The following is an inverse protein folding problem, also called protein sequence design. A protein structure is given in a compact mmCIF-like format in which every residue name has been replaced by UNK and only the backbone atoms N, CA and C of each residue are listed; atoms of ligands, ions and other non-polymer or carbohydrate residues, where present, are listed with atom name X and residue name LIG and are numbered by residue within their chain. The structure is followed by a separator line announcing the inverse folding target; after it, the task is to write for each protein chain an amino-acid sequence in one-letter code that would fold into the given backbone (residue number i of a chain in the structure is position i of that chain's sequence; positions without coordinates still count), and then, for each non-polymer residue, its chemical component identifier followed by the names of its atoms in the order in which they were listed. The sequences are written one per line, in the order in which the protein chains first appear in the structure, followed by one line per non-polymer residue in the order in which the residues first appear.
data_IF_792157656871
#
_entry.id   IF_792157656871
#
_cell.length_a   1.000
_cell.length_b   1.000
_cell.length_c   1.000
_cell.angle_alpha   90.00
_cell.angle_beta   90.00
_cell.angle_gamma   90.00
#
_symmetry.space_group_name_H-M   'P 1'
#
loop_
_entity.id
_entity.type
_entity.pdbx_description
1 polymer ?
#
# COMPACT_ATOMS: atom_id res chain seq x y z
N UNK A 1 8.35 -2.49 -7.75
CA UNK A 1 7.70 -1.97 -7.84
C UNK A 1 7.05 -2.69 -8.92
N UNK A 2 5.48 -3.28 -8.59
CA UNK A 2 5.17 -4.69 -9.66
C UNK A 2 3.69 -4.01 -10.12
N UNK A 3 3.54 -3.56 -11.50
CA UNK A 3 2.32 -2.64 -11.69
C UNK A 3 1.47 -3.86 -12.74
N UNK A 4 0.04 -3.62 -12.75
CA UNK A 4 -0.82 -4.35 -13.44
C UNK A 4 -1.82 -3.30 -14.09
N UNK A 5 -1.69 -3.23 -15.37
CA UNK A 5 -2.79 -2.61 -15.98
C UNK A 5 -4.53 -3.35 -16.45
N UNK A 6 -5.40 -2.32 -15.89
CA UNK A 6 -6.62 -2.82 -15.89
C UNK A 6 -7.76 -1.64 -16.52
N UNK A 7 -8.22 -1.92 -17.82
CA UNK A 7 -8.81 -0.68 -17.87
C UNK A 7 -8.59 0.93 -18.15
N UNK A 8 -6.77 1.16 -18.88
CA UNK A 8 -6.62 2.15 -18.87
C UNK A 8 -5.64 2.59 -16.78
N UNK A 9 -5.98 1.67 -16.00
CA UNK A 9 -5.80 2.30 -14.89
C UNK A 9 -4.38 1.43 -14.24
N UNK A 10 -3.39 1.98 -13.83
CA UNK A 10 -2.60 0.97 -13.27
C UNK A 10 -2.27 0.82 -11.89
N UNK A 11 -2.19 -0.18 -11.61
CA UNK A 11 -2.82 -0.71 -10.20
C UNK A 11 -1.30 -0.97 -9.95
N UNK A 12 -0.52 0.03 -8.94
CA UNK A 12 0.54 -0.70 -7.89
C UNK A 12 0.34 -2.11 -7.02
N UNK A 13 0.78 -3.52 -7.35
CA UNK A 13 0.57 -4.29 -6.71
C UNK A 13 1.60 -4.33 -5.42
N UNK A 14 2.40 -3.64 -4.89
CA UNK A 14 3.72 -3.69 -3.89
C UNK A 14 2.89 -2.91 -2.75
N UNK A 15 1.23 -2.23 -2.78
CA UNK A 15 0.64 -2.10 -1.56
C UNK A 15 -0.70 -2.47 -1.73
N UNK A 16 -1.41 -1.96 -0.31
CA UNK A 16 -2.84 -3.08 -0.24
C UNK A 16 -3.70 -2.28 -1.22
N UNK A 17 -5.26 -2.78 -1.31
CA UNK A 17 -6.07 -2.15 -2.13
C UNK A 17 -7.53 -2.11 -0.73
N UNK A 18 -7.91 -1.08 -0.74
CA UNK A 18 -9.48 -0.88 -0.08
C UNK A 18 -10.88 -1.17 -0.84
N UNK A 19 -12.00 -1.94 -1.47
CA UNK A 19 -12.50 -1.92 -1.72
C UNK A 19 -13.56 -0.84 -1.20
N UNK A 20 -14.63 -0.78 -2.16
CA UNK A 20 -15.78 -0.06 -1.68
C UNK A 20 -16.75 -0.28 -0.25
N UNK A 21 -16.70 -1.67 0.19
CA UNK A 21 -16.99 -2.05 1.36
C UNK A 21 -16.27 -2.09 2.41
N UNK A 22 -14.82 -1.41 2.44
CA UNK A 22 -14.14 -1.76 3.30
C UNK A 22 -13.41 -2.80 3.25
N UNK A 23 -13.56 -3.74 2.61
CA UNK A 23 -12.88 -4.87 2.52
C UNK A 23 -11.15 -4.56 2.21
N UNK A 24 -10.04 -5.14 2.55
CA UNK A 24 -8.79 -5.01 1.94
C UNK A 24 -8.60 -6.31 1.50
N UNK A 25 -7.94 -6.12 0.33
CA UNK A 25 -7.24 -6.85 -1.07
C UNK A 25 -5.56 -6.74 -0.92
N UNK A 26 -4.88 -8.06 -0.69
CA UNK A 26 -3.73 -7.41 -1.19
C UNK A 26 -3.32 -8.77 -2.01
N UNK A 27 -2.02 -8.07 -3.11
CA UNK A 27 -1.70 -9.00 -4.46
C UNK A 27 -0.90 -10.28 -2.82
N UNK A 28 -1.49 -11.43 -3.92
CA UNK A 28 -0.52 -12.57 -2.93
C UNK A 28 0.50 -12.91 -3.51
N UNK A 29 1.42 -12.23 -4.64
CA UNK A 29 2.08 -12.44 -5.70
C UNK A 29 2.22 -13.47 -6.68
N UNK A 30 1.15 -14.36 -6.76
CA UNK A 30 0.69 -15.16 -7.59
C UNK A 30 -0.12 -14.34 -8.56
N UNK A 31 -0.24 -15.14 -9.79
CA UNK A 31 -1.09 -14.77 -11.07
C UNK A 31 -2.15 -15.90 -11.66
N UNK A 32 -2.80 -15.87 -12.30
CA UNK A 32 -4.02 -16.46 -12.99
C UNK A 32 -3.24 -17.23 -13.94
N UNK A 33 -3.94 -18.17 -14.26
CA UNK A 33 -3.96 -18.88 -15.75
C UNK A 33 -3.85 -17.66 -17.13
N UNK A 34 -4.62 -16.93 -16.94
CA UNK A 34 -4.88 -15.41 -17.80
C UNK A 34 -3.52 -14.42 -17.52
N UNK A 35 -3.18 -14.49 -16.93
CA UNK A 35 -1.64 -13.56 -16.06
C UNK A 35 -2.39 -12.07 -15.36
N UNK A 36 -3.33 -12.61 -14.79
CA UNK A 36 -3.97 -11.59 -13.50
C UNK A 36 -3.45 -11.87 -12.26
N UNK A 37 -3.29 -10.79 -11.79
CA UNK A 37 -2.87 -10.71 -10.13
C UNK A 37 -4.05 -11.34 -9.10
N UNK A 38 -3.50 -12.34 -8.80
CA UNK A 38 -4.00 -12.98 -7.58
C UNK A 38 -4.43 -12.15 -6.40
N UNK A 39 -5.78 -11.46 -5.50
CA UNK A 39 -5.54 -11.03 -4.60
C UNK A 39 -6.23 -11.58 -3.64
N UNK A 40 -6.15 -11.52 -2.41
CA UNK A 40 -6.76 -11.93 -0.86
C UNK A 40 -7.18 -10.98 -0.25
N UNK A 41 -8.79 -11.57 0.13
CA UNK A 41 -8.86 -10.27 0.65
C UNK A 41 -8.78 -10.66 2.75
N UNK A 42 -8.94 -9.67 3.06
CA UNK A 42 -8.91 -10.00 4.86
C UNK A 42 -9.99 -10.41 5.55
N UNK A 43 -11.28 -10.29 4.59
CA UNK A 43 -12.16 -11.05 5.14
C UNK A 43 -12.79 -12.57 4.76
N UNK A 44 -13.33 -13.46 4.99
CA UNK A 44 -13.97 -14.99 4.89
C UNK A 44 -13.54 -14.77 3.13
N UNK A 45 -13.13 -15.55 2.35
CA UNK A 45 -13.53 -15.88 0.99
C UNK A 45 -12.30 -16.82 0.40
N UNK A 46 -12.33 -16.81 -1.23
CA UNK A 46 -11.00 -17.69 -1.75
C UNK A 46 -10.11 -16.42 -2.48
N UNK A 47 -9.26 -16.78 -3.16
CA UNK A 47 -8.26 -15.61 -3.35
C UNK A 47 -9.16 -15.22 -4.95
N UNK A 48 -9.48 -14.02 -5.22
CA UNK A 48 -9.56 -14.07 -6.97
C UNK A 48 -8.66 -13.00 -7.73
N UNK A 49 -8.72 -13.33 -8.84
CA UNK A 49 -7.79 -12.45 -10.17
C UNK A 49 -8.37 -11.06 -9.49
N UNK A 50 -7.59 -10.27 -10.16
CA UNK A 50 -7.62 -8.50 -9.77
C UNK A 50 -8.96 -8.11 -10.55
N UNK A 51 -9.23 -8.47 -11.41
CA UNK A 51 -10.10 -7.87 -12.15
C UNK A 51 -12.11 -8.56 -11.79
N UNK A 52 -11.71 -9.76 -11.10
CA UNK A 52 -12.79 -10.26 -10.45
C UNK A 52 -12.84 -9.66 -9.00
N UNK A 53 -12.09 -9.31 -8.71
CA UNK A 53 -12.47 -8.30 -7.12
C UNK A 53 -12.95 -6.97 -7.26
N UNK A 54 -12.12 -5.93 -8.27
CA UNK A 54 -12.81 -5.20 -8.76
C UNK A 54 -14.34 -5.14 -9.54
N UNK A 55 -14.72 -6.14 -10.10
CA UNK A 55 -15.91 -6.46 -10.48
C UNK A 55 -17.48 -6.59 -9.67
N UNK A 56 -16.78 -7.51 -8.44
CA UNK A 56 -17.53 -7.97 -7.46
C UNK A 56 -17.45 -6.92 -6.31
N UNK A 57 -16.48 -6.23 -6.03
CA UNK A 57 -16.39 -5.38 -4.61
C UNK A 57 -16.32 -3.96 -5.33
N UNK A 58 -16.46 -3.63 -6.93
CA UNK A 58 -16.34 -2.31 -6.91
C UNK A 58 -15.10 -2.01 -6.74
N UNK A 59 -14.63 0.00 -7.47
CA UNK A 59 -12.97 0.38 -7.58
C UNK A 59 -12.31 -0.31 -6.53
N UNK A 60 -11.43 -0.84 -6.96
CA UNK A 60 -10.03 -0.92 -5.17
C UNK A 60 -9.19 -0.01 -5.22
N UNK A 61 -9.39 0.85 -3.91
CA UNK A 61 -8.61 2.48 -3.89
C UNK A 61 -7.54 1.97 -3.13
N UNK A 62 -6.01 2.35 -3.92
CA UNK A 62 -4.75 2.04 -3.41
C UNK A 62 -4.81 2.88 -1.73
N UNK A 63 -4.50 2.38 -1.00
CA UNK A 63 -3.60 2.01 0.27
C UNK A 63 -2.81 1.94 0.44
N UNK A 64 -1.46 3.38 0.48
CA UNK A 64 0.02 2.97 0.70
C UNK A 64 -0.18 3.30 2.16
N UNK A 65 0.74 2.65 2.87
CA UNK A 65 1.68 2.79 4.25
C UNK A 65 1.24 4.06 4.18
N UNK A 66 0.60 4.66 5.30
CA UNK A 66 1.08 6.21 5.89
C UNK A 66 2.27 5.73 6.58
N UNK A 67 3.18 6.33 5.92
CA UNK A 67 5.01 6.68 6.82
C UNK A 67 4.54 7.25 7.84
N UNK A 68 4.64 6.23 9.33
CA UNK A 68 4.22 6.86 10.17
C UNK A 68 5.40 7.87 10.83
N UNK A 69 6.56 7.74 10.09
CA UNK A 69 7.73 8.13 10.45
C UNK A 69 7.60 10.18 10.23
N UNK A 70 6.67 10.70 9.32
CA UNK A 70 6.24 11.77 8.82
C UNK A 70 5.14 12.55 9.64
N UNK A 71 4.71 12.00 10.64
CA UNK A 71 3.29 12.42 11.63
C UNK A 71 3.81 12.38 13.42
N UNK A 72 4.98 12.23 13.45
CA UNK A 72 5.91 12.31 14.95
C UNK A 72 6.23 13.26 15.21
N UNK A 73 5.56 13.84 16.46
CA UNK A 73 6.27 15.02 16.70
C UNK A 73 7.66 15.38 16.56
N UNK A 74 8.60 14.20 16.46
CA UNK A 74 10.06 14.39 16.21
C UNK A 74 10.17 14.79 14.66
N UNK A 75 9.34 14.61 13.67
CA UNK A 75 9.60 15.12 12.96
C UNK A 75 8.73 16.49 12.42
N UNK A 76 7.87 16.69 13.37
CA UNK A 76 7.60 18.30 13.23
C UNK A 76 9.25 18.86 13.63
N UNK A 77 9.56 18.92 15.11
CA UNK A 77 10.42 19.39 15.82
C UNK A 77 11.93 19.62 15.06
N UNK A 78 12.11 18.27 14.11
CA UNK A 78 13.45 18.72 13.09
C UNK A 78 13.26 19.12 11.86
N UNK A 79 11.68 19.74 11.54
CA UNK A 79 11.51 20.44 10.53
C UNK A 79 11.75 22.30 10.72
N UNK A 80 11.28 21.81 12.36
CA UNK A 80 11.60 23.38 12.91
C UNK A 80 13.16 23.88 13.26
N UNK A 81 13.72 22.61 13.68
CA UNK A 81 15.55 22.78 13.38
C UNK A 81 16.26 23.18 12.47
N UNK A 82 15.38 23.05 11.26
CA UNK A 82 16.14 23.60 10.18
C UNK A 82 16.61 22.12 9.32
N UNK A 83 16.26 21.10 9.52
CA UNK A 83 17.04 19.82 9.11
C UNK A 83 15.96 19.58 7.78
N UNK A 84 16.67 19.54 6.46
CA UNK A 84 16.35 19.30 5.08
C UNK A 84 16.49 17.54 4.83
N UNK A 85 16.04 16.41 5.71
CA UNK A 85 16.57 15.63 5.64
C UNK A 85 15.65 14.44 4.78
N UNK A 86 15.73 13.21 3.88
CA UNK A 86 14.61 12.47 3.41
C UNK A 86 14.14 11.70 4.46
N UNK A 87 13.39 10.95 4.31
CA UNK A 87 12.36 10.13 5.59
C UNK A 87 13.30 8.91 5.65
N UNK A 88 14.03 8.54 4.81
CA UNK A 88 14.74 7.32 5.14
C UNK A 88 16.06 8.04 5.91
N UNK A 89 16.26 8.83 5.77
CA UNK A 89 17.65 9.42 6.63
C UNK A 89 17.34 10.15 8.26
N UNK A 90 15.72 10.36 7.85
CA UNK A 90 15.19 10.35 9.58
C UNK A 90 15.17 9.30 9.75
N UNK A 91 14.65 8.41 9.22
CA UNK A 91 13.94 6.87 10.02
C UNK A 91 15.01 6.15 11.00
N UNK A 92 16.17 6.03 9.91
CA UNK A 92 17.90 5.57 10.38
C UNK A 92 18.23 6.86 11.92
N UNK A 93 18.03 7.50 11.95
CA UNK A 93 18.18 8.56 13.02
C UNK A 93 17.57 8.62 14.27
N UNK A 94 16.52 8.37 14.21
CA UNK A 94 15.38 7.88 15.56
C UNK A 94 15.60 6.86 15.70
N UNK A 95 15.65 5.74 14.71
CA UNK A 95 15.63 4.36 14.90
C UNK A 95 17.01 4.17 15.72
N UNK A 96 18.16 5.17 15.38
CA UNK A 96 19.72 5.03 16.01
C UNK A 96 19.69 5.76 17.51
N UNK A 97 18.53 6.36 17.95
CA UNK A 97 17.95 7.35 18.77
C UNK A 97 17.50 6.88 20.29
N UNK A 98 17.40 5.61 20.34
CA UNK A 98 16.38 5.12 21.36
C UNK A 98 17.45 5.63 22.89
N UNK A 99 17.01 6.95 23.41
CA UNK A 99 16.97 7.51 24.33
C UNK A 99 15.85 7.97 25.34
#
# INVERSE_FOLDING_TARGET
MTTYLHDGVEFDLDCEFVAVTGVIWMWTGGWSPAAEPMLRSDGPGVDLPLPDAYYYHGPLIPRRPKLKTLMSAAFTKSLDAGYVEDVESYGARIDAGSL
#
